data_IF_682420141672
#
_entry.id   IF_682420141672
#
_cell.length_a   1.000
_cell.length_b   1.000
_cell.length_c   1.000
_cell.angle_alpha   90.00
_cell.angle_beta   90.00
_cell.angle_gamma   90.00
#
_symmetry.space_group_name_H-M   'P 1'
#
loop_
_entity.id
_entity.type
_entity.pdbx_description
1 polymer ?
#
# COMPACT_ATOMS: atom_id res chain seq x y z
N UNK A 1 8.99 -26.03 -37.48
CA UNK A 1 8.14 -24.97 -37.60
C UNK A 1 7.84 -24.57 -36.36
N UNK A 2 7.72 -23.68 -35.07
CA UNK A 2 7.69 -23.51 -33.94
C UNK A 2 5.81 -22.23 -34.12
N UNK A 3 5.07 -23.31 -33.70
CA UNK A 3 3.55 -22.34 -33.63
C UNK A 3 4.23 -21.35 -32.23
N UNK A 4 4.79 -20.20 -32.63
CA UNK A 4 4.09 -18.93 -32.48
C UNK A 4 3.05 -18.59 -31.53
N UNK A 5 2.47 -19.61 -31.28
CA UNK A 5 1.13 -19.12 -30.62
C UNK A 5 0.91 -17.58 -30.12
N UNK A 6 0.20 -16.88 -31.05
CA UNK A 6 -0.11 -15.16 -30.93
C UNK A 6 -1.20 -14.94 -30.29
N UNK A 7 -0.96 -15.07 -28.34
CA UNK A 7 -1.97 -15.08 -27.69
C UNK A 7 -1.47 -13.43 -27.97
N UNK A 8 -2.78 -13.00 -28.34
CA UNK A 8 -2.64 -11.77 -27.95
C UNK A 8 -2.84 -11.37 -26.45
N UNK A 9 -1.94 -10.93 -25.39
CA UNK A 9 -2.41 -10.34 -24.21
C UNK A 9 -3.27 -9.88 -24.06
N UNK A 10 -4.39 -10.23 -23.26
CA UNK A 10 -5.42 -9.82 -22.72
C UNK A 10 -5.16 -9.10 -21.74
N UNK A 11 -5.10 -7.71 -21.44
CA UNK A 11 -5.02 -6.73 -20.29
C UNK A 11 -4.84 -7.20 -18.68
N UNK A 12 -5.03 -8.14 -18.35
CA UNK A 12 -5.20 -9.19 -17.82
C UNK A 12 -3.28 -9.69 -17.25
N UNK A 13 -2.94 -10.46 -18.59
CA UNK A 13 -1.72 -10.74 -18.13
C UNK A 13 -1.11 -10.15 -18.36
N UNK A 14 -1.47 -8.67 -18.92
CA UNK A 14 0.05 -7.61 -18.98
C UNK A 14 0.50 -7.44 -17.08
N UNK A 15 -0.17 -7.15 -16.55
CA UNK A 15 0.35 -6.99 -15.15
C UNK A 15 0.69 -8.37 -14.06
N UNK A 16 0.39 -9.29 -14.34
CA UNK A 16 0.54 -10.52 -14.19
C UNK A 16 2.61 -10.97 -14.89
N UNK A 17 2.91 -10.81 -15.80
CA UNK A 17 3.60 -10.99 -16.75
C UNK A 17 4.68 -9.88 -16.23
N UNK A 18 4.13 -8.72 -15.66
CA UNK A 18 5.48 -8.02 -15.53
C UNK A 18 5.49 -8.31 -13.60
N UNK A 19 4.98 -8.26 -12.74
CA UNK A 19 5.18 -9.18 -11.51
C UNK A 19 6.01 -10.00 -11.45
N UNK A 20 5.87 -11.15 -12.63
CA UNK A 20 6.56 -12.31 -12.47
C UNK A 20 8.26 -11.57 -13.14
N UNK A 21 8.22 -10.80 -14.41
CA UNK A 21 9.34 -10.69 -14.83
C UNK A 21 10.25 -9.69 -13.64
N UNK A 22 9.54 -8.91 -12.70
CA UNK A 22 10.02 -8.05 -11.80
C UNK A 22 10.72 -8.94 -10.90
N UNK A 23 9.95 -10.08 -10.15
CA UNK A 23 10.68 -11.17 -9.50
C UNK A 23 11.34 -11.58 -9.98
N UNK A 24 11.79 -12.59 -11.27
CA UNK A 24 12.72 -13.06 -12.02
C UNK A 24 13.70 -12.57 -11.99
N UNK A 25 14.03 -11.17 -12.56
CA UNK A 25 15.06 -10.84 -13.87
C UNK A 25 15.04 -9.03 -13.41
N UNK A 26 14.34 -9.12 -12.13
CA UNK A 26 14.40 -7.39 -11.48
C UNK A 26 14.06 -6.19 -12.62
N UNK A 27 13.92 -5.09 -12.02
CA UNK A 27 13.19 -3.82 -12.54
C UNK A 27 13.53 -3.51 -14.11
N UNK A 28 15.24 -3.58 -14.57
CA UNK A 28 15.20 -3.46 -15.40
C UNK A 28 14.37 -4.23 -16.62
N UNK A 29 14.30 -5.46 -16.69
CA UNK A 29 13.56 -6.37 -18.13
C UNK A 29 12.16 -5.95 -17.53
N UNK A 30 11.45 -5.27 -16.56
CA UNK A 30 10.90 -4.89 -16.74
C UNK A 30 10.58 -3.63 -17.55
N UNK A 31 11.06 -2.52 -17.34
CA UNK A 31 11.26 -1.59 -18.38
C UNK A 31 11.62 -1.54 -19.59
N UNK A 32 11.68 -2.87 -20.30
CA UNK A 32 12.52 -3.55 -21.46
C UNK A 32 11.34 -3.75 -22.10
N UNK A 33 10.34 -4.51 -21.36
CA UNK A 33 9.37 -5.44 -21.53
C UNK A 33 7.72 -4.53 -22.01
N UNK A 34 7.85 -3.27 -20.91
CA UNK A 34 6.95 -2.31 -21.18
C UNK A 34 7.25 -1.02 -22.41
N UNK A 35 8.79 -0.84 -22.79
CA UNK A 35 9.04 -0.28 -24.09
C UNK A 35 8.72 -1.50 -25.46
N UNK A 36 8.60 -2.70 -24.95
CA UNK A 36 7.92 -3.35 -25.89
C UNK A 36 6.42 -3.51 -26.58
N UNK A 37 5.74 -2.81 -25.21
CA UNK A 37 3.90 -3.04 -25.45
C UNK A 37 3.61 -1.64 -25.85
N UNK A 38 2.91 -1.67 -27.13
CA UNK A 38 1.69 -0.20 -27.55
C UNK A 38 1.56 0.04 -26.44
N UNK A 39 1.36 1.70 -26.60
CA UNK A 39 0.58 2.59 -26.03
C UNK A 39 -0.82 2.34 -25.19
N UNK A 40 -1.81 1.64 -26.67
CA UNK A 40 -3.17 1.20 -26.24
C UNK A 40 -3.57 0.15 -25.26
N UNK A 41 -2.30 -1.04 -24.92
CA UNK A 41 -2.38 -2.18 -24.23
C UNK A 41 -1.79 -1.11 -22.62
N UNK A 42 -1.75 -0.51 -22.64
CA UNK A 42 -0.96 0.22 -21.24
C UNK A 42 -1.99 0.92 -20.94
N UNK A 43 -2.76 -0.35 -19.40
CA UNK A 43 -4.23 0.32 -19.03
C UNK A 43 -3.55 0.37 -17.19
N UNK A 44 -4.68 1.21 -16.50
CA UNK A 44 -4.23 0.71 -14.95
C UNK A 44 -3.57 -0.25 -14.48
N UNK A 45 -3.75 -1.22 -15.05
CA UNK A 45 -3.26 -2.63 -14.65
C UNK A 45 -1.44 -2.61 -14.47
N UNK A 46 -1.59 -1.88 -15.83
CA UNK A 46 -0.04 -2.06 -16.24
C UNK A 46 0.88 -1.06 -15.19
N UNK A 47 0.09 0.04 -14.97
CA UNK A 47 0.72 0.95 -14.65
C UNK A 47 0.70 0.70 -12.63
N UNK A 48 -0.84 0.20 -12.42
CA UNK A 48 -0.28 -0.34 -11.11
C UNK A 48 0.66 -1.14 -10.58
N UNK A 49 1.02 -2.50 -11.61
CA UNK A 49 1.80 -3.08 -11.10
C UNK A 49 3.20 -2.79 -11.52
N UNK A 50 3.47 -1.57 -12.57
CA UNK A 50 4.69 -0.85 -12.76
C UNK A 50 4.80 0.08 -11.35
N UNK A 51 3.99 0.97 -10.59
CA UNK A 51 4.24 1.82 -9.41
C UNK A 51 4.06 0.22 -8.04
N UNK A 52 3.49 -0.57 -8.15
CA UNK A 52 4.36 -1.46 -6.89
C UNK A 52 5.96 -2.01 -7.07
N UNK A 53 6.27 -2.10 -8.48
CA UNK A 53 7.77 -2.44 -8.82
C UNK A 53 8.63 -1.43 -8.18
N UNK A 54 8.21 -0.07 -8.90
CA UNK A 54 9.04 1.12 -8.95
C UNK A 54 9.03 1.55 -6.78
N UNK A 55 7.95 1.12 -6.01
CA UNK A 55 7.82 1.71 -4.68
C UNK A 55 8.55 0.59 -3.95
N UNK A 56 8.80 -1.16 -4.71
CA UNK A 56 9.35 -1.96 -3.41
C UNK A 56 10.56 -1.30 -4.03
N UNK A 57 11.36 -0.88 -5.22
CA UNK A 57 12.74 -0.71 -5.20
C UNK A 57 12.95 0.69 -5.19
N UNK A 58 12.03 1.18 -4.49
CA UNK A 58 12.33 2.47 -3.78
C UNK A 58 12.29 3.90 -4.53
N UNK A 59 12.20 3.54 -6.15
CA UNK A 59 12.56 4.21 -7.13
C UNK A 59 11.08 5.54 -7.25
N UNK A 60 11.55 6.60 -6.14
CA UNK A 60 10.71 7.66 -5.79
C UNK A 60 10.27 8.28 -7.50
N UNK A 61 10.90 9.02 -7.78
CA UNK A 61 10.83 9.70 -8.73
C UNK A 61 10.24 8.82 -9.94
N UNK A 62 10.58 7.80 -10.08
CA UNK A 62 9.77 6.52 -11.28
C UNK A 62 8.32 6.39 -10.46
N UNK A 63 7.82 6.43 -9.72
CA UNK A 63 6.96 5.94 -8.93
C UNK A 63 5.80 7.08 -9.46
N UNK A 64 6.29 8.30 -8.62
CA UNK A 64 5.98 9.24 -8.89
C UNK A 64 5.53 10.08 -10.31
N UNK A 65 6.50 9.47 -11.11
CA UNK A 65 5.77 10.11 -12.82
C UNK A 65 5.07 8.88 -12.77
N UNK A 66 4.72 7.58 -12.58
CA UNK A 66 3.58 7.17 -12.61
C UNK A 66 2.58 6.81 -12.13
N UNK A 67 2.21 7.61 -11.16
CA UNK A 67 1.26 7.77 -10.13
C UNK A 67 0.39 9.70 -11.05
N UNK A 68 1.46 10.10 -11.13
CA UNK A 68 0.88 11.08 -12.08
C UNK A 68 0.06 10.97 -13.49
N UNK A 69 0.80 9.76 -13.63
CA UNK A 69 0.10 9.34 -15.68
C UNK A 69 -1.05 9.00 -15.27
N UNK A 70 -1.22 7.94 -14.12
CA UNK A 70 -2.34 7.53 -13.72
C UNK A 70 -3.57 8.39 -12.94
N UNK A 71 -3.20 9.80 -12.33
CA UNK A 71 -4.01 10.80 -12.09
C UNK A 71 -4.20 11.42 -13.59
N UNK A 72 -3.47 12.04 -14.54
CA UNK A 72 -4.03 12.47 -15.91
C UNK A 72 -4.75 11.86 -16.78
N UNK A 73 -5.05 10.31 -16.85
CA UNK A 73 -5.71 9.43 -17.48
C UNK A 73 -6.68 9.42 -16.42
N UNK A 74 -7.20 10.04 -15.63
CA UNK A 74 -8.93 10.02 -14.49
C UNK A 74 -8.32 8.54 -14.20
N UNK A 75 -7.46 7.47 -13.62
CA UNK A 75 -7.62 5.90 -13.49
C UNK A 75 -7.16 6.27 -11.80
N UNK A 76 -7.06 7.77 -11.36
CA UNK A 76 -6.63 7.63 -9.82
C UNK A 76 -7.86 7.39 -8.94
N UNK A 77 -9.10 6.52 -8.91
CA UNK A 77 -9.68 6.47 -8.49
C UNK A 77 -9.51 5.03 -7.61
N UNK A 78 -8.70 4.06 -7.61
CA UNK A 78 -8.00 2.84 -7.22
C UNK A 78 -7.47 3.28 -6.07
N UNK A 79 -7.63 2.84 -4.98
CA UNK A 79 -6.85 2.75 -3.55
C UNK A 79 -5.61 2.17 -3.88
N UNK A 80 -5.36 1.13 -4.62
CA UNK A 80 -4.11 0.72 -4.54
C UNK A 80 -3.18 1.30 -4.83
N UNK A 81 -3.19 2.24 -5.85
CA UNK A 81 -2.40 2.83 -6.32
C UNK A 81 -1.71 4.45 -4.67
N UNK A 82 -2.34 4.39 -4.61
CA UNK A 82 -2.69 4.93 -3.37
C UNK A 82 -1.51 4.35 -2.09
N UNK A 83 -2.18 3.05 -1.97
CA UNK A 83 -1.23 2.23 -0.76
C UNK A 83 0.28 1.63 -1.11
N UNK A 84 -0.06 1.65 -2.73
CA UNK A 84 2.06 1.80 -2.96
C UNK A 84 2.79 2.92 -2.57
N UNK A 85 1.94 4.04 -3.09
CA UNK A 85 2.64 5.35 -2.84
C UNK A 85 3.23 5.60 -1.39
N UNK A 86 1.88 5.39 -0.38
CA UNK A 86 1.99 5.31 1.34
C UNK A 86 3.29 4.11 1.49
N UNK A 87 2.98 3.18 1.21
CA UNK A 87 4.28 2.26 1.39
C UNK A 87 5.77 2.77 1.54
N UNK A 88 6.08 3.07 0.07
CA UNK A 88 7.08 3.88 -0.17
C UNK A 88 7.28 5.21 0.48
N UNK A 89 6.31 5.59 0.73
CA UNK A 89 6.97 7.29 1.36
C UNK A 89 7.27 6.77 2.74
N UNK A 90 6.52 5.74 3.45
CA UNK A 90 7.15 5.48 4.89
C UNK A 90 8.21 4.76 4.61
N UNK A 91 8.70 3.73 3.71
CA UNK A 91 9.94 3.28 3.86
C UNK A 91 11.32 4.28 3.49
N UNK A 92 11.04 5.51 2.71
CA UNK A 92 12.16 5.87 2.73
C UNK A 92 12.04 7.59 3.79
N UNK A 93 10.82 7.68 4.55
CA UNK A 93 10.81 8.64 5.37
C UNK A 93 10.61 9.70 5.19
N UNK A 94 10.12 10.11 3.90
CA UNK A 94 9.34 10.74 3.13
C UNK A 94 7.64 11.41 3.76
N UNK A 95 7.49 11.19 5.12
CA UNK A 95 6.33 12.60 5.66
C UNK A 95 5.63 12.82 5.24
N UNK A 96 6.02 13.49 4.68
CA UNK A 96 5.48 15.14 4.10
C UNK A 96 4.70 14.66 2.82
N UNK A 97 5.36 13.85 1.64
CA UNK A 97 4.56 13.47 0.99
C UNK A 97 3.74 12.49 1.09
N UNK A 98 3.97 11.67 2.53
CA UNK A 98 2.93 10.88 2.91
C UNK A 98 1.77 11.88 3.43
N UNK A 99 1.53 12.99 4.01
CA UNK A 99 0.41 13.40 4.48
C UNK A 99 0.01 14.37 3.45
N UNK A 100 0.42 15.04 2.63
CA UNK A 100 0.05 15.41 0.81
C UNK A 100 -0.90 14.16 0.34
N UNK A 101 -0.43 12.96 0.36
CA UNK A 101 -1.09 12.00 -0.25
C UNK A 101 -2.28 11.76 0.78
N UNK A 102 -2.56 11.43 2.20
CA UNK A 102 -3.38 11.15 2.57
C UNK A 102 -4.33 12.22 2.64
N UNK A 103 -3.96 14.06 2.50
CA UNK A 103 -5.19 14.53 2.65
C UNK A 103 -5.74 15.07 0.92
N UNK A 104 -5.13 14.37 -0.15
CA UNK A 104 -5.62 13.84 -1.52
C UNK A 104 -6.60 12.73 -1.42
N UNK A 105 -6.20 11.69 -1.15
CA UNK A 105 -7.40 10.64 -0.52
C UNK A 105 -9.08 10.96 -0.22
N UNK A 106 -8.28 12.26 1.00
CA UNK A 106 -9.64 12.80 1.81
C UNK A 106 -10.50 13.64 1.16
N UNK A 107 -9.61 14.22 0.26
CA UNK A 107 -10.27 15.76 -0.67
C UNK A 107 -11.15 14.69 -1.79
N UNK A 108 -10.45 13.37 -2.20
CA UNK A 108 -11.84 12.78 -3.31
C UNK A 108 -12.09 11.79 -2.92
N UNK A 109 -12.24 11.68 -1.46
CA UNK A 109 -13.15 10.85 -0.87
C UNK A 109 -13.27 9.32 -1.02
N UNK A 110 -11.77 9.11 -1.22
CA UNK A 110 -11.14 7.94 -1.24
C UNK A 110 -10.68 7.33 0.09
N UNK A 111 -11.77 6.32 0.55
CA UNK A 111 -11.36 5.44 1.88
C UNK A 111 -9.93 4.76 2.01
N UNK A 112 -9.39 5.31 3.20
CA UNK A 112 -8.62 4.49 3.80
C UNK A 112 -8.74 2.59 4.08
N UNK A 113 -7.70 2.10 3.72
CA UNK A 113 -7.73 0.74 4.17
C UNK A 113 -6.93 0.49 5.35
N UNK A 114 -7.18 -0.66 6.01
CA UNK A 114 -6.54 -0.74 6.92
C UNK A 114 -4.97 -0.52 7.36
N UNK A 115 -4.34 -0.99 5.92
CA UNK A 115 -2.68 -0.75 5.91
C UNK A 115 -2.08 0.99 5.51
N UNK A 116 -2.76 1.35 4.95
CA UNK A 116 -2.36 2.65 5.45
C UNK A 116 -2.44 3.33 6.42
N UNK A 117 -3.36 3.39 7.30
CA UNK A 117 -3.95 3.82 8.48
C UNK A 117 -3.01 3.42 9.64
N UNK A 118 -2.56 1.25 9.36
CA UNK A 118 -1.15 1.32 9.97
C UNK A 118 0.04 2.54 9.38
N UNK A 119 0.18 2.41 8.28
CA UNK A 119 1.16 2.80 8.32
C UNK A 119 1.25 4.40 8.72
N UNK A 120 0.56 5.23 8.62
CA UNK A 120 0.19 6.25 9.56
C UNK A 120 0.73 6.09 10.93
N UNK A 121 0.05 5.94 11.25
CA UNK A 121 0.23 5.21 12.84
C UNK A 121 1.57 4.97 12.75
N UNK A 122 2.32 3.82 12.32
CA UNK A 122 3.67 3.09 12.51
C UNK A 122 4.66 4.89 12.40
N UNK A 123 4.29 5.80 11.42
CA UNK A 123 4.96 7.15 11.14
C UNK A 123 4.79 8.01 12.15
N UNK A 124 3.41 8.30 12.79
CA UNK A 124 3.12 8.76 14.36
C UNK A 124 4.03 8.45 15.14
N UNK A 125 4.49 7.09 15.27
CA UNK A 125 5.08 6.14 16.25
C UNK A 125 6.68 6.69 16.43
N UNK A 126 7.24 6.72 14.95
CA UNK A 126 8.84 6.77 14.75
C UNK A 126 9.06 8.75 14.82
N UNK A 127 7.99 9.39 14.74
CA UNK A 127 8.17 10.94 15.37
C UNK A 127 7.63 11.03 16.57
N UNK A 128 7.27 10.17 17.34
CA UNK A 128 6.65 10.45 18.68
C UNK A 128 5.72 10.82 19.31
N UNK A 129 5.24 11.43 18.16
CA UNK A 129 3.13 11.90 18.28
C UNK A 129 2.26 10.73 18.32
N UNK A 130 2.37 10.97 19.81
CA UNK A 130 1.24 10.05 20.70
C UNK A 130 0.18 10.44 20.28
N UNK A 131 0.08 11.88 19.66
CA UNK A 131 -1.71 12.23 19.62
C UNK A 131 -2.34 12.08 18.57
N UNK A 132 -1.20 11.62 17.86
CA UNK A 132 -1.52 11.40 15.72
C UNK A 132 -1.58 10.03 16.15
N UNK A 133 -0.86 9.40 16.79
CA UNK A 133 -1.12 8.00 16.79
C UNK A 133 -2.91 7.82 17.37
N UNK A 134 -2.87 8.08 18.50
CA UNK A 134 -4.25 8.03 18.98
C UNK A 134 -5.94 8.11 18.36
N UNK A 135 -5.14 9.68 17.12
CA UNK A 135 -6.28 9.84 16.21
C UNK A 135 -6.31 8.75 15.54
N UNK A 136 -5.44 8.09 14.73
CA UNK A 136 -5.83 6.78 13.74
C UNK A 136 -6.15 5.40 14.34
N UNK A 137 -5.64 4.99 16.01
CA UNK A 137 -5.91 4.23 16.69
C UNK A 137 -7.56 4.47 16.77
N UNK A 138 -8.19 5.39 17.35
CA UNK A 138 -9.39 5.91 17.17
C UNK A 138 -10.76 5.73 16.01
N UNK A 139 -9.49 6.28 14.49
CA UNK A 139 -10.01 5.98 13.44
C UNK A 139 -10.30 4.59 12.96
N UNK A 140 -9.26 3.46 12.98
CA UNK A 140 -9.52 2.42 12.97
C UNK A 140 -10.31 1.32 13.48
N UNK A 141 -10.59 1.67 14.41
CA UNK A 141 -11.93 0.75 15.22
C UNK A 141 -13.40 1.76 15.38
N UNK A 142 -13.27 2.64 15.11
CA UNK A 142 -14.53 3.69 14.31
C UNK A 142 -14.98 3.32 12.94
N UNK A 143 -14.11 3.15 12.18
CA UNK A 143 -14.52 2.47 11.11
C UNK A 143 -15.08 1.11 10.86
N UNK A 144 -16.03 0.83 11.05
CA UNK A 144 -17.07 -0.17 10.45
C UNK A 144 -16.55 -0.77 9.29
N UNK A 145 -16.14 -0.30 7.99
CA UNK A 145 -15.67 -0.88 7.00
C UNK A 145 -14.06 -1.72 7.15
N UNK A 146 -13.43 -1.18 8.24
CA UNK A 146 -12.40 -1.64 8.37
C UNK A 146 -12.57 -2.63 9.51
N UNK A 147 -12.02 -4.50 9.12
CA UNK A 147 -12.33 -5.48 9.79
C UNK A 147 -10.58 -5.26 10.04
N UNK A 148 -10.92 -4.81 11.78
CA UNK A 148 -9.31 -5.28 12.40
C UNK A 148 -8.66 -6.67 12.44
N UNK A 149 -7.78 -7.31 11.90
CA UNK A 149 -7.46 -8.68 11.65
C UNK A 149 -6.22 -8.45 13.35
N UNK A 150 -5.70 -9.42 13.66
CA UNK A 150 -5.08 -9.79 14.85
C UNK A 150 -3.44 -9.26 14.60
N UNK A 151 -2.75 -9.27 12.96
CA UNK A 151 -1.85 -8.60 12.65
C UNK A 151 -1.73 -7.10 13.40
N UNK A 152 -2.97 -6.57 13.22
CA UNK A 152 -3.45 -5.12 12.76
C UNK A 152 -2.95 -4.61 14.34
N UNK A 153 -3.87 -5.53 15.26
CA UNK A 153 -4.09 -5.29 16.80
C UNK A 153 -2.12 -5.51 17.07
N UNK A 154 -2.16 -6.22 16.97
CA UNK A 154 -0.21 -6.95 17.39
C UNK A 154 0.63 -5.13 16.65
N UNK A 155 0.38 -5.19 15.58
CA UNK A 155 1.47 -4.14 15.06
C UNK A 155 1.07 -2.57 16.05
N UNK A 156 0.30 -2.25 16.18
CA UNK A 156 -0.23 -1.02 16.80
C UNK A 156 0.01 -1.09 18.50
N UNK A 157 0.23 -2.38 18.86
CA UNK A 157 0.49 -2.47 20.43
C UNK A 157 2.31 -2.58 20.66
N UNK A 158 2.86 -3.14 19.29
CA UNK A 158 4.02 -2.98 19.47
C UNK A 158 4.40 -1.08 18.95
N UNK A 159 3.61 -0.56 18.36
CA UNK A 159 4.39 0.86 17.62
C UNK A 159 3.74 1.44 19.10
N UNK A 160 3.10 0.98 19.79
CA UNK A 160 2.66 2.15 21.07
C UNK A 160 3.65 2.35 21.98
N UNK A 161 4.35 0.43 22.47
CA UNK A 161 5.51 0.18 23.17
C UNK A 161 6.65 1.10 23.02
N UNK A 162 6.80 1.28 21.56
CA UNK A 162 8.21 2.35 20.96
C UNK A 162 8.15 3.71 21.88
N UNK A 163 6.50 4.28 21.85
CA UNK A 163 6.64 5.06 22.34
C UNK A 163 6.51 5.47 23.72
N UNK A 164 6.65 4.32 24.37
CA UNK A 164 6.39 4.19 25.96
C UNK A 164 5.43 4.12 26.17
N UNK A 165 4.27 4.25 26.05
CA UNK A 165 2.47 4.00 25.70
C UNK A 165 2.47 2.26 26.28
N UNK A 166 2.47 1.63 27.65
CA UNK A 166 2.88 0.34 28.06
C UNK A 166 1.08 0.20 28.35
N UNK A 167 0.43 1.21 29.12
CA UNK A 167 -0.97 0.78 29.11
C UNK A 167 -1.70 0.55 27.75
N UNK A 168 -1.64 1.15 26.77
CA UNK A 168 -2.05 1.60 25.13
C UNK A 168 -2.00 -0.01 24.76
N UNK A 169 -0.51 -0.37 24.45
CA UNK A 169 -0.06 -1.31 24.10
C UNK A 169 -0.62 -2.99 24.86
N UNK A 170 -0.95 -2.62 26.11
CA UNK A 170 -1.38 -4.07 27.08
C UNK A 170 -2.86 -3.87 26.56
N UNK A 171 -3.83 -2.73 26.22
CA UNK A 171 -5.20 -2.81 25.79
C UNK A 171 -5.50 -2.97 24.06
N UNK A 172 -4.37 -3.30 23.33
CA UNK A 172 -4.24 -3.97 21.74
C UNK A 172 -4.14 -4.91 22.04
N UNK A 173 -3.17 -5.24 23.00
CA UNK A 173 -2.98 -7.39 23.17
C UNK A 173 -4.04 -7.39 23.77
N UNK A 174 -4.53 -7.35 24.81
CA UNK A 174 -5.77 -7.78 25.22
C UNK A 174 -7.30 -8.33 24.17
N UNK A 175 -7.14 -7.19 23.47
CA UNK A 175 -8.20 -7.04 22.10
C UNK A 175 -7.32 -8.46 21.36
N UNK A 176 -5.84 -8.32 20.78
CA UNK A 176 -5.40 -9.33 19.98
C UNK A 176 -5.89 -11.22 20.49
N UNK A 177 -5.46 -10.92 22.17
CA UNK A 177 -5.96 -12.14 22.89
C UNK A 177 -7.23 -12.84 22.22
N UNK A 178 -8.31 -11.85 23.02
CA UNK A 178 -9.78 -11.99 22.68
C UNK A 178 -10.09 -12.61 21.45
N UNK A 179 -9.26 -11.79 20.35
CA UNK A 179 -10.05 -12.06 19.06
C UNK A 179 -9.45 -13.87 18.75
N UNK A 180 -8.08 -14.21 19.27
CA UNK A 180 -7.57 -15.54 19.15
C UNK A 180 -8.58 -16.72 19.58
N UNK A 181 -8.21 -16.14 21.33
CA UNK A 181 -10.06 -17.28 22.20
C UNK A 181 -11.07 -17.55 21.42
N UNK A 182 -11.48 -16.65 20.70
CA UNK A 182 -12.80 -17.13 20.15
C UNK A 182 -12.55 -17.77 18.76
N UNK A 183 -10.83 -17.99 18.35
CA UNK A 183 -10.87 -18.91 16.99
C UNK A 183 -10.41 -19.80 17.24
N UNK A 184 -10.53 -20.57 18.65
CA UNK A 184 -9.71 -21.81 18.80
C UNK A 184 -11.15 -22.63 19.23
N UNK A 185 -12.13 -21.72 19.44
CA UNK A 185 -13.55 -22.28 19.78
C UNK A 185 -14.57 -22.93 18.83
N UNK A 186 -13.79 -22.80 17.24
CA UNK A 186 -14.58 -23.41 16.50
C UNK A 186 -13.81 -24.43 15.68
#
# INVERSE_FOLDING_TARGET
MTDKRCFSPEYSDIGVRIHLIFKVKGLEEVEKYLNSIPQQFKGLQTYSALLNCYAREKSVEKAEAIMQKVKDMGLAHNPLCYSFMMNMYYQTGDWEKMDNMMNEMEGKGINFDQFILIIRLSAYAAAGDSDGMDKIARMLESDKRITLNWNAYSIIAEKYLNVGQVEKALTMLNKLEGMLATSKNK
#
